data_IF_248093352490
#
_entry.id   IF_248093352490
#
_cell.length_a   1.000
_cell.length_b   1.000
_cell.length_c   1.000
_cell.angle_alpha   90.00
_cell.angle_beta   90.00
_cell.angle_gamma   90.00
#
_symmetry.space_group_name_H-M   'P 1'
#
loop_
_entity.id
_entity.type
_entity.pdbx_description
1 polymer ?
#
# COMPACT_ATOMS: atom_id res chain seq x y z
N UNK A 1 8.19 0.64 14.89
CA UNK A 1 6.79 0.39 15.75
C UNK A 1 6.79 -1.08 15.86
N UNK A 2 6.27 -1.25 17.12
CA UNK A 2 6.32 -2.50 17.48
C UNK A 2 5.22 -3.61 17.07
N UNK A 3 5.52 -4.98 17.04
CA UNK A 3 4.67 -5.71 17.02
C UNK A 3 3.04 -5.38 17.61
N UNK A 4 3.03 -5.45 18.95
CA UNK A 4 1.98 -4.92 20.29
C UNK A 4 0.99 -3.84 19.61
N UNK A 5 2.04 -2.50 19.15
CA UNK A 5 1.24 -1.35 18.58
C UNK A 5 0.75 -1.69 17.46
N UNK A 6 1.05 -2.61 15.87
CA UNK A 6 0.83 -2.91 15.03
C UNK A 6 -0.70 -3.47 15.28
N UNK A 7 -0.55 -4.58 15.56
CA UNK A 7 -1.74 -5.88 16.22
C UNK A 7 -2.66 -4.84 16.76
N UNK A 8 -1.91 -4.14 17.84
CA UNK A 8 -3.72 -2.98 18.57
C UNK A 8 -4.20 -2.35 17.06
N UNK A 9 -3.56 -1.56 16.14
CA UNK A 9 -4.30 -1.22 15.39
C UNK A 9 -5.31 -1.81 14.52
N UNK A 10 -4.40 -2.82 14.10
CA UNK A 10 -5.01 -3.50 13.44
C UNK A 10 -6.37 -4.16 14.01
N UNK A 11 -6.41 -4.78 14.96
CA UNK A 11 -7.38 -5.12 15.75
C UNK A 11 -8.33 -4.07 15.65
N UNK A 12 -8.17 -3.03 16.22
CA UNK A 12 -9.18 -2.05 16.35
C UNK A 12 -9.82 -1.34 14.92
N UNK A 13 -9.29 -1.12 13.61
CA UNK A 13 -9.40 -1.03 12.71
C UNK A 13 -10.93 -2.03 12.45
N UNK A 14 -10.95 -3.24 12.84
CA UNK A 14 -11.87 -4.46 12.48
C UNK A 14 -13.22 -4.22 13.81
N UNK A 15 -12.42 -3.61 14.66
CA UNK A 15 -13.86 -3.32 15.55
C UNK A 15 -12.99 -4.63 16.93
N UNK A 16 -12.12 -5.35 16.92
CA UNK A 16 -11.89 -7.03 17.73
C UNK A 16 -10.87 -6.31 18.75
N UNK A 17 -10.57 -6.98 19.29
CA UNK A 17 -10.21 -6.73 21.04
C UNK A 17 -9.02 -8.10 20.84
N UNK A 18 -8.93 -9.21 20.22
CA UNK A 18 -8.02 -10.12 20.53
C UNK A 18 -8.09 -10.59 18.86
N UNK A 19 -7.07 -11.38 18.96
CA UNK A 19 -6.69 -12.63 17.66
C UNK A 19 -7.74 -13.23 17.54
N UNK A 20 -8.14 -13.84 17.84
CA UNK A 20 -9.52 -15.16 18.23
C UNK A 20 -10.42 -14.29 17.72
N UNK A 21 -11.14 -13.05 18.18
CA UNK A 21 -12.29 -12.16 17.41
C UNK A 21 -11.95 -12.05 16.04
N UNK A 22 -10.49 -11.51 15.43
CA UNK A 22 -10.26 -10.74 14.23
C UNK A 22 -10.33 -12.27 12.91
N UNK A 23 -9.67 -13.68 13.62
CA UNK A 23 -10.20 -15.32 12.93
C UNK A 23 -11.60 -15.23 12.63
N UNK A 24 -12.51 -14.89 13.03
CA UNK A 24 -14.02 -14.95 13.28
C UNK A 24 -14.59 -13.70 12.03
N UNK A 25 -13.91 -12.79 12.49
CA UNK A 25 -14.81 -11.51 12.16
C UNK A 25 -14.79 -11.51 10.18
N UNK A 26 -15.85 -11.73 10.53
CA UNK A 26 -16.50 -11.81 8.40
C UNK A 26 -15.96 -10.34 7.57
N UNK A 27 -15.82 -9.30 8.36
CA UNK A 27 -15.21 -8.09 7.65
C UNK A 27 -13.57 -8.52 6.44
N UNK A 28 -12.96 -9.02 8.26
CA UNK A 28 -11.47 -9.09 8.06
C UNK A 28 -11.14 -10.97 6.51
N UNK A 29 -12.01 -11.72 7.14
CA UNK A 29 -11.89 -12.94 6.64
C UNK A 29 -12.31 -13.08 5.26
N UNK A 30 -13.61 -11.90 4.81
CA UNK A 30 -13.83 -11.87 3.08
C UNK A 30 -12.60 -10.92 2.69
N UNK A 31 -12.21 -10.04 3.28
CA UNK A 31 -10.96 -9.10 2.57
C UNK A 31 -10.03 -9.63 2.54
N UNK A 32 -9.60 -10.68 3.25
CA UNK A 32 -8.47 -11.64 2.70
C UNK A 32 -8.01 -12.92 2.46
N UNK A 33 -9.50 -12.99 1.74
CA UNK A 33 -10.02 -14.47 0.77
C UNK A 33 -8.94 -14.67 -0.37
N UNK A 34 -7.99 -15.40 0.01
CA UNK A 34 -6.84 -15.69 -1.12
C UNK A 34 -5.54 -15.49 -0.79
N UNK A 35 -5.33 -14.72 0.51
CA UNK A 35 -3.92 -14.70 1.15
C UNK A 35 -4.14 -15.34 2.12
N UNK A 36 -3.14 -15.71 2.20
CA UNK A 36 -2.37 -16.82 3.56
C UNK A 36 -1.19 -16.13 4.47
N UNK A 37 -1.95 -15.47 5.28
CA UNK A 37 -1.17 -14.63 6.63
C UNK A 37 -1.33 -15.43 8.31
N UNK A 38 -0.24 -15.55 8.46
CA UNK A 38 -0.33 -16.79 9.56
C UNK A 38 -0.70 -15.82 11.07
N UNK A 39 -0.04 -14.47 10.78
CA UNK A 39 -0.71 -13.46 12.39
C UNK A 39 0.03 -13.85 13.49
N UNK A 40 1.56 -14.42 12.94
CA UNK A 40 2.17 -14.90 14.33
C UNK A 40 3.55 -14.22 14.31
N UNK A 41 3.74 -13.46 13.33
CA UNK A 41 5.34 -12.63 13.26
C UNK A 41 4.93 -11.28 13.44
N UNK A 42 5.87 -10.23 13.90
CA UNK A 42 5.81 -8.92 13.03
C UNK A 42 5.82 -8.87 11.99
N UNK A 43 6.45 -9.26 11.30
CA UNK A 43 6.16 -9.65 9.67
C UNK A 43 5.21 -9.45 9.00
N UNK A 44 4.30 -10.70 10.12
CA UNK A 44 2.62 -10.89 9.42
C UNK A 44 1.59 -9.60 9.75
N UNK A 45 1.63 -9.10 11.20
CA UNK A 45 1.26 -7.79 11.84
C UNK A 45 1.62 -6.48 10.87
N UNK A 46 3.09 -5.99 10.51
CA UNK A 46 3.28 -4.59 9.63
C UNK A 46 2.79 -4.95 8.42
N UNK A 47 2.57 -6.29 7.60
CA UNK A 47 2.01 -6.22 6.30
C UNK A 47 0.54 -6.09 6.76
N UNK A 48 -0.20 -6.78 7.75
CA UNK A 48 -1.74 -6.14 7.43
C UNK A 48 -1.50 -4.63 8.21
N UNK A 49 -0.89 -3.76 8.93
CA UNK A 49 -1.14 -2.27 9.33
C UNK A 49 -0.66 -1.80 7.84
N UNK A 50 0.34 -2.51 7.11
CA UNK A 50 0.22 -1.26 5.91
C UNK A 50 -0.90 -1.47 4.65
N UNK A 51 -1.74 -2.19 4.83
CA UNK A 51 -2.68 -2.43 4.08
C UNK A 51 -4.05 -2.27 4.47
N UNK A 52 -4.24 -1.87 5.59
CA UNK A 52 -5.80 -1.71 6.61
C UNK A 52 -5.36 -0.18 7.13
N UNK A 53 -3.93 0.20 7.86
CA UNK A 53 -3.78 1.13 8.90
C UNK A 53 -3.38 1.74 7.97
N UNK A 54 -1.83 1.96 7.29
CA UNK A 54 -1.32 2.62 6.41
C UNK A 54 0.02 2.90 6.13
N UNK A 55 1.30 3.53 6.41
CA UNK A 55 2.53 3.60 6.12
C UNK A 55 3.01 3.91 7.41
N UNK A 56 3.69 3.44 8.52
CA UNK A 56 4.58 3.40 9.58
C UNK A 56 5.28 4.46 9.32
N UNK A 57 5.09 5.67 10.47
CA UNK A 57 5.59 6.44 10.85
C UNK A 57 7.36 6.45 10.30
N UNK A 58 8.03 5.49 10.77
CA UNK A 58 9.32 4.98 10.46
C UNK A 58 9.59 4.73 9.13
N UNK A 59 8.51 4.39 8.28
CA UNK A 59 8.92 3.95 6.74
C UNK A 59 8.40 4.98 5.92
N UNK A 60 8.41 6.23 6.33
CA UNK A 60 7.85 7.65 5.62
C UNK A 60 9.47 8.19 5.21
N UNK A 61 9.26 9.03 4.38
CA UNK A 61 10.65 9.37 3.99
C UNK A 61 12.08 8.40 4.03
N UNK A 62 11.53 7.59 3.22
CA UNK A 62 12.49 6.16 2.97
C UNK A 62 12.98 6.59 1.44
N UNK A 63 13.98 6.22 1.03
CA UNK A 63 14.86 6.78 -0.15
C UNK A 63 15.25 4.99 -0.53
N UNK A 64 15.49 4.97 -2.47
CA UNK A 64 16.59 4.25 -2.22
C UNK A 64 15.67 4.03 -4.23
N UNK A 65 15.99 2.82 -4.90
CA UNK A 65 15.46 2.44 -6.07
C UNK A 65 14.25 2.15 -6.20
N UNK A 66 13.66 1.70 -4.68
CA UNK A 66 11.86 1.02 -4.73
C UNK A 66 11.16 2.24 -3.56
N UNK A 67 11.77 3.43 -3.65
CA UNK A 67 10.87 4.30 -2.90
C UNK A 67 10.68 5.46 -4.17
N UNK A 68 9.67 5.90 -3.55
CA UNK A 68 8.77 7.08 -4.74
C UNK A 68 8.16 7.79 -3.63
N UNK A 69 8.26 9.42 -3.93
CA UNK A 69 7.58 10.37 -2.54
C UNK A 69 8.15 9.77 -0.99
N UNK A 70 8.87 9.22 -0.55
CA UNK A 70 9.09 8.56 0.38
C UNK A 70 8.28 7.38 1.05
N UNK A 71 7.78 6.54 0.25
CA UNK A 71 7.49 5.12 0.81
C UNK A 71 8.41 4.06 -0.37
N UNK A 72 8.35 3.24 0.00
CA UNK A 72 8.95 1.85 -0.87
C UNK A 72 7.50 1.44 -1.17
N UNK A 73 7.52 1.31 -2.62
CA UNK A 73 5.92 0.96 -3.52
C UNK A 73 6.10 -0.73 -3.65
N UNK A 74 6.66 -1.36 -3.04
CA UNK A 74 6.93 -2.72 -3.29
C UNK A 74 6.14 -3.24 -2.15
N UNK A 75 6.65 -2.37 -0.63
CA UNK A 75 5.86 -2.41 0.07
C UNK A 75 4.84 -1.75 1.00
N UNK A 76 4.29 -1.16 -0.16
CA UNK A 76 3.14 -0.27 0.66
C UNK A 76 2.49 -0.08 -0.82
N UNK A 77 1.13 0.03 -1.22
CA UNK A 77 0.24 0.27 -2.39
C UNK A 77 -0.71 1.77 -2.08
N UNK A 78 -0.06 2.73 -1.67
CA UNK A 78 -0.48 4.20 -2.02
C UNK A 78 -1.03 4.95 -2.75
N UNK A 79 -1.49 4.94 -4.41
CA UNK A 79 -1.48 5.49 -5.39
C UNK A 79 -1.32 6.86 -5.30
N UNK A 80 -2.49 6.97 -4.47
CA UNK A 80 -2.43 8.59 -4.92
C UNK A 80 -1.18 9.80 -3.54
N UNK A 81 -0.53 8.88 -2.67
CA UNK A 81 0.67 9.27 -2.12
C UNK A 81 2.08 9.49 -3.31
N UNK A 82 2.01 8.14 -4.43
CA UNK A 82 2.76 7.86 -4.74
C UNK A 82 2.54 8.59 -6.02
N UNK A 83 1.51 9.28 -7.06
CA UNK A 83 1.38 9.73 -7.71
C UNK A 83 1.09 11.72 -7.45
N UNK A 84 1.17 11.59 -5.88
CA UNK A 84 1.40 13.20 -5.59
C UNK A 84 0.03 13.72 -6.02
N UNK A 85 -1.03 13.24 -5.59
CA UNK A 85 -2.03 13.64 -6.01
C UNK A 85 -3.19 13.62 -5.00
N UNK A 86 -3.92 14.61 -5.01
CA UNK A 86 -5.69 14.71 -3.61
C UNK A 86 -6.82 13.87 -5.14
N UNK A 87 -6.76 12.84 -3.91
CA UNK A 87 -8.09 11.81 -4.35
C UNK A 87 -9.53 12.49 -4.83
N UNK A 88 -9.85 13.49 -4.43
CA UNK A 88 -10.60 14.58 -4.03
C UNK A 88 -10.60 15.61 -5.24
N UNK A 89 -9.33 15.77 -6.01
CA UNK A 89 -9.62 16.84 -6.65
C UNK A 89 -9.11 16.49 -8.24
N UNK A 90 -8.09 15.65 -8.26
CA UNK A 90 -7.64 14.84 -9.46
C UNK A 90 -8.70 14.21 -10.63
N UNK A 91 -8.01 14.84 -11.59
CA UNK A 91 -8.63 13.98 -12.70
C UNK A 91 -8.19 13.14 -13.20
N UNK A 92 -8.26 12.00 -14.14
CA UNK A 92 -7.66 11.18 -14.60
C UNK A 92 -6.91 11.48 -15.24
N UNK A 93 -6.55 12.54 -16.30
CA UNK A 93 -5.72 13.50 -17.11
C UNK A 93 -4.48 13.18 -16.04
N UNK A 94 -4.74 13.90 -14.95
CA UNK A 94 -3.67 14.09 -14.01
C UNK A 94 -2.84 12.91 -13.21
N UNK A 95 -3.88 11.83 -13.40
CA UNK A 95 -3.31 10.30 -13.34
C UNK A 95 -2.46 9.54 -14.12
N UNK A 96 -2.85 10.32 -15.09
CA UNK A 96 -1.77 9.70 -16.61
C UNK A 96 -0.69 10.54 -16.41
N UNK A 97 -1.01 11.48 -16.40
CA UNK A 97 0.42 12.56 -16.68
C UNK A 97 1.34 11.95 -15.30
N UNK A 98 0.87 11.91 -13.89
CA UNK A 98 2.33 11.47 -12.90
C UNK A 98 2.59 10.33 -13.25
N UNK A 99 1.49 9.48 -13.58
CA UNK A 99 2.52 7.98 -14.15
C UNK A 99 3.33 8.35 -15.07
N UNK A 100 3.21 8.62 -16.26
CA UNK A 100 4.04 8.95 -17.36
C UNK A 100 5.40 9.58 -17.15
N UNK A 101 5.47 10.38 -15.72
CA UNK A 101 6.11 11.14 -15.56
C UNK A 101 7.69 10.18 -14.87
N UNK A 102 6.51 9.52 -13.89
CA UNK A 102 7.20 8.41 -13.19
C UNK A 102 7.97 7.34 -14.02
N UNK A 103 7.19 6.92 -15.02
CA UNK A 103 7.73 6.14 -16.16
C UNK A 103 9.04 6.49 -16.73
N UNK A 104 9.24 7.53 -16.81
CA UNK A 104 10.09 8.14 -17.27
C UNK A 104 11.58 8.04 -16.84
N UNK A 105 11.44 8.00 -15.22
CA UNK A 105 12.27 7.29 -14.35
C UNK A 105 12.42 6.06 -14.00
N UNK A 106 11.14 5.45 -13.99
CA UNK A 106 11.19 4.04 -13.55
C UNK A 106 11.22 2.80 -14.62
N UNK A 107 10.43 3.01 -15.58
CA UNK A 107 10.90 2.29 -17.13
C UNK A 107 12.37 1.21 -16.87
N UNK A 108 11.91 0.16 -17.22
CA UNK A 108 13.01 -0.75 -16.93
C UNK A 108 14.23 -0.12 -18.62
N UNK A 109 13.72 0.30 -19.34
CA UNK A 109 14.43 0.30 -20.71
C UNK A 109 15.36 2.05 -20.37
N UNK A 110 15.06 2.49 -19.18
CA UNK A 110 15.83 3.57 -18.74
C UNK A 110 16.68 3.57 -17.44
N UNK A 111 16.52 2.29 -17.49
CA UNK A 111 17.03 1.52 -16.18
C UNK A 111 16.82 1.50 -14.68
N UNK A 112 15.28 1.85 -14.84
CA UNK A 112 14.38 1.53 -13.48
C UNK A 112 14.36 0.01 -13.51
N UNK A 113 13.70 -0.27 -12.21
CA UNK A 113 13.48 -1.67 -11.38
C UNK A 113 12.40 -1.88 -12.13
N UNK A 114 12.02 -2.87 -12.97
CA UNK A 114 10.94 -3.41 -13.43
C UNK A 114 9.40 -3.66 -12.92
N UNK A 115 10.25 -4.38 -11.40
CA UNK A 115 9.52 -4.44 -9.85
C UNK A 115 8.14 -3.59 -9.78
N UNK A 116 9.21 -2.35 -9.91
CA UNK A 116 8.34 -0.76 -9.36
C UNK A 116 7.85 -0.10 -10.76
N UNK A 117 7.45 -0.49 -11.67
CA UNK A 117 7.27 -0.01 -12.97
C UNK A 117 6.07 -1.23 -13.00
N UNK A 118 6.14 -1.67 -12.95
CA UNK A 118 4.70 -2.61 -12.74
C UNK A 118 4.24 -2.66 -11.76
N UNK A 119 4.33 -2.51 -10.33
CA UNK A 119 3.65 -2.15 -9.20
C UNK A 119 2.99 -0.49 -9.49
N UNK A 120 3.61 0.31 -10.42
CA UNK A 120 2.68 1.79 -10.51
C UNK A 120 2.35 1.92 -11.75
N UNK A 121 2.30 0.47 -12.71
CA UNK A 121 0.76 0.38 -13.97
C UNK A 121 -0.45 -0.22 -12.91
N UNK A 122 0.22 -0.66 -11.89
CA UNK A 122 -0.99 -1.36 -11.06
C UNK A 122 -1.77 -0.52 -10.00
N UNK A 123 -0.96 0.01 -9.55
CA UNK A 123 -1.74 1.70 -9.17
C UNK A 123 -2.55 2.85 -10.16
N UNK A 124 -1.96 2.75 -10.96
CA UNK A 124 -2.81 3.85 -11.91
C UNK A 124 -3.84 3.20 -12.52
N UNK A 125 -3.77 1.27 -13.04
CA UNK A 125 -5.05 1.09 -13.13
C UNK A 125 -6.16 1.12 -11.75
N UNK A 126 -5.85 0.51 -10.71
CA UNK A 126 -6.65 0.97 -9.62
C UNK A 126 -7.21 1.83 -9.45
N UNK A 127 -6.26 2.61 -9.72
CA UNK A 127 -6.70 4.88 -9.69
C UNK A 127 -7.93 4.82 -10.70
N UNK A 128 -7.50 4.70 -11.45
CA UNK A 128 -8.22 4.98 -12.85
C UNK A 128 -10.05 4.11 -12.89
N UNK A 129 -9.63 3.08 -11.91
CA UNK A 129 -11.00 2.20 -11.71
C UNK A 129 -11.84 2.68 -11.05
N UNK A 130 -11.23 3.12 -9.79
CA UNK A 130 -11.91 3.39 -9.26
C UNK A 130 -12.82 5.92 -9.55
N UNK A 131 -11.85 6.04 -10.64
CA UNK A 131 -12.57 6.96 -10.80
C UNK A 131 -13.70 6.72 -12.43
N UNK A 132 -14.66 7.89 -12.01
CA UNK A 132 -16.09 7.56 -13.03
C UNK A 132 -15.88 8.32 -14.38
#
# INVERSE_FOLDING_TARGET
MTMAAAKKAVLSNFGCKTVKELRKNKNFTMSMTGEDISLKTKADWMKLYRKWIGVPAEERNKTGATCINGIDVLENFRPWHVFNLDSKTASKEDVKNSFRNLAKVHHPDVGGDARVFERLQKMRDSVLAQMK
#
